data_IF_480195529838
#
_entry.id   IF_480195529838
#
_cell.length_a   1.000
_cell.length_b   1.000
_cell.length_c   1.000
_cell.angle_alpha   90.00
_cell.angle_beta   90.00
_cell.angle_gamma   90.00
#
_symmetry.space_group_name_H-M   'P 1'
#
loop_
_entity.id
_entity.type
_entity.pdbx_description
1 polymer ?
#
# COMPACT_ATOMS: atom_id res chain seq x y z
N UNK A 1 -80.81 2.37 -16.27
CA UNK A 1 -79.59 2.40 -16.88
C UNK A 1 -78.44 2.06 -15.61
N UNK A 2 -77.58 0.55 -15.97
CA UNK A 2 -76.46 0.21 -14.99
C UNK A 2 -75.37 0.97 -16.27
N UNK A 3 -74.43 1.67 -14.93
CA UNK A 3 -73.62 2.35 -15.29
C UNK A 3 -72.69 1.62 -14.86
N UNK A 4 -71.57 0.36 -15.62
CA UNK A 4 -69.95 -0.47 -14.77
C UNK A 4 -69.42 1.00 -14.87
N UNK A 5 -68.58 1.08 -13.25
CA UNK A 5 -67.46 1.93 -13.20
C UNK A 5 -66.29 0.88 -13.31
N UNK A 6 -65.61 1.27 -14.74
CA UNK A 6 -64.36 0.49 -14.57
C UNK A 6 -63.18 1.15 -13.29
N UNK A 7 -62.85 0.80 -12.34
CA UNK A 7 -61.91 0.46 -11.22
C UNK A 7 -60.52 0.39 -12.33
N UNK A 8 -59.49 1.42 -12.76
CA UNK A 8 -58.27 1.18 -13.17
C UNK A 8 -57.30 1.03 -12.23
N UNK A 9 -56.40 0.16 -11.61
CA UNK A 9 -55.54 -0.33 -10.53
C UNK A 9 -54.38 0.19 -11.13
N UNK A 10 -53.98 1.68 -10.33
CA UNK A 10 -52.50 1.84 -10.48
C UNK A 10 -52.15 1.10 -9.71
N UNK A 11 -51.27 0.30 -9.80
CA UNK A 11 -49.81 -0.42 -8.80
C UNK A 11 -48.72 0.04 -9.16
N UNK A 12 -48.53 1.30 -8.40
CA UNK A 12 -47.31 1.76 -7.71
C UNK A 12 -46.57 0.77 -7.19
N UNK A 13 -45.69 0.43 -8.03
CA UNK A 13 -44.46 -0.09 -7.92
C UNK A 13 -43.27 0.53 -7.15
N UNK A 14 -43.28 0.72 -6.06
CA UNK A 14 -42.35 0.90 -4.95
C UNK A 14 -41.24 -0.22 -5.54
N UNK A 15 -40.50 0.63 -6.02
CA UNK A 15 -39.06 0.15 -6.48
C UNK A 15 -37.98 0.85 -5.17
N UNK A 16 -37.49 -0.08 -4.00
CA UNK A 16 -36.81 0.58 -3.45
C UNK A 16 -35.78 1.12 -4.00
N UNK A 17 -35.70 2.92 -3.82
CA UNK A 17 -34.42 3.07 -4.04
C UNK A 17 -33.01 2.41 -3.39
N UNK A 18 -32.40 1.62 -3.69
CA UNK A 18 -30.90 1.65 -3.29
C UNK A 18 -30.30 2.85 -3.30
N UNK A 19 -30.23 3.78 -2.53
CA UNK A 19 -29.34 4.52 -1.84
C UNK A 19 -27.99 4.13 -2.07
N UNK A 20 -27.50 3.79 -2.77
CA UNK A 20 -26.29 3.52 -3.07
C UNK A 20 -25.21 4.56 -2.31
N UNK A 21 -25.00 4.14 -0.60
CA UNK A 21 -24.31 4.77 0.06
C UNK A 21 -22.69 5.08 -0.42
N UNK A 22 -22.28 6.33 -0.56
CA UNK A 22 -20.75 6.29 -0.97
C UNK A 22 -20.14 5.58 -0.17
N UNK A 23 -19.40 4.54 -0.63
CA UNK A 23 -18.16 3.85 -0.02
C UNK A 23 -17.81 5.06 0.48
N UNK A 24 -16.66 4.82 1.44
CA UNK A 24 -15.79 5.68 1.92
C UNK A 24 -14.28 4.97 1.20
N UNK A 25 -13.86 5.71 0.66
CA UNK A 25 -12.71 4.49 -0.25
C UNK A 25 -11.70 4.10 1.10
N UNK A 26 -11.16 5.25 1.54
CA UNK A 26 -9.88 5.07 2.78
C UNK A 26 -10.30 5.41 3.52
N UNK A 27 -10.11 4.49 5.19
CA UNK A 27 -10.70 4.58 6.38
C UNK A 27 -9.67 5.30 7.55
N UNK A 28 -8.30 5.50 6.80
CA UNK A 28 -7.52 6.09 7.25
C UNK A 28 -8.05 7.63 7.66
N UNK A 29 -7.72 8.26 9.11
CA UNK A 29 -8.43 9.46 9.80
C UNK A 29 -7.21 10.25 10.85
N UNK A 30 -7.01 11.19 10.30
CA UNK A 30 -6.26 12.03 11.63
C UNK A 30 -6.57 11.90 13.00
N UNK A 31 -6.47 11.09 13.70
CA UNK A 31 -7.11 11.65 15.15
C UNK A 31 -6.22 12.34 15.94
N UNK A 32 -6.77 13.29 16.90
CA UNK A 32 -6.53 14.48 17.69
C UNK A 32 -7.11 15.76 17.52
N UNK A 33 -6.86 16.50 18.98
CA UNK A 33 -6.78 18.34 18.75
C UNK A 33 -5.68 18.81 17.55
N UNK A 34 -6.59 19.91 16.90
CA UNK A 34 -5.26 20.63 15.94
C UNK A 34 -4.09 20.75 16.19
N UNK A 35 -4.30 21.77 17.81
CA UNK A 35 -3.11 22.20 18.51
C UNK A 35 -2.28 20.73 18.76
N UNK A 36 -2.57 20.13 19.35
CA UNK A 36 -1.10 18.51 19.65
C UNK A 36 -0.51 18.33 18.32
N UNK A 37 -1.70 17.93 17.26
CA UNK A 37 -1.35 17.37 15.84
C UNK A 37 -0.22 18.86 15.44
N UNK A 38 -0.25 19.97 15.49
CA UNK A 38 0.21 21.16 15.18
C UNK A 38 1.94 21.03 15.88
N UNK A 39 2.19 20.65 17.23
CA UNK A 39 3.61 20.40 17.50
C UNK A 39 4.37 19.05 17.31
N UNK A 40 3.40 17.62 16.47
CA UNK A 40 4.10 16.88 15.79
C UNK A 40 4.09 17.42 14.41
N UNK A 41 3.30 18.04 14.06
CA UNK A 41 3.43 18.11 12.26
C UNK A 41 5.04 19.49 11.94
N UNK A 42 5.80 20.12 13.20
CA UNK A 42 6.44 21.32 13.07
C UNK A 42 7.63 20.49 12.72
N UNK A 43 7.54 19.56 12.23
CA UNK A 43 8.63 18.71 11.39
C UNK A 43 8.93 19.53 10.12
N UNK A 44 9.89 20.63 10.06
CA UNK A 44 10.58 20.71 8.45
C UNK A 44 10.61 20.12 7.62
N UNK A 45 9.65 19.86 6.43
CA UNK A 45 10.11 18.56 5.33
C UNK A 45 11.61 19.31 4.68
N UNK A 46 11.96 19.31 4.46
CA UNK A 46 13.48 19.42 3.58
C UNK A 46 13.37 18.44 2.24
N UNK A 47 13.57 19.18 1.37
CA UNK A 47 13.30 18.77 -0.66
C UNK A 47 14.31 17.93 -0.47
N UNK A 48 13.38 16.55 -1.17
CA UNK A 48 14.77 15.50 -1.58
C UNK A 48 16.33 16.08 -1.60
N UNK A 49 16.75 15.49 -1.44
CA UNK A 49 18.70 15.28 -1.44
C UNK A 49 19.01 15.12 -3.29
N UNK A 50 19.54 15.85 -3.88
CA UNK A 50 19.81 15.77 -5.18
C UNK A 50 20.70 14.55 -5.42
N UNK A 51 21.26 13.80 -4.59
CA UNK A 51 21.53 12.44 -4.63
C UNK A 51 21.54 11.77 -3.20
N UNK A 52 21.27 10.12 -3.86
CA UNK A 52 20.69 9.07 -2.22
C UNK A 52 20.71 7.83 -2.92
N UNK A 53 20.73 7.44 -1.99
CA UNK A 53 20.62 5.26 -2.76
C UNK A 53 19.54 5.46 -2.17
N UNK A 54 18.48 4.24 -3.24
CA UNK A 54 17.33 3.96 -2.83
C UNK A 54 17.79 2.81 -1.62
N UNK A 55 16.63 2.97 -0.89
CA UNK A 55 16.80 2.15 0.10
C UNK A 55 15.00 0.82 -0.17
N UNK A 56 15.42 -0.34 0.44
CA UNK A 56 14.72 -1.56 -0.07
C UNK A 56 14.00 -1.69 1.53
N UNK A 57 12.71 -1.33 1.45
CA UNK A 57 11.96 -1.44 2.70
C UNK A 57 11.11 -2.62 2.72
N UNK A 58 11.28 -3.84 3.98
CA UNK A 58 10.42 -4.87 3.82
C UNK A 58 9.36 -4.83 3.99
N UNK A 59 8.22 -5.68 3.10
CA UNK A 59 6.59 -5.80 3.35
C UNK A 59 6.57 -7.07 3.58
N UNK A 60 5.99 -7.26 4.60
CA UNK A 60 5.27 -8.92 4.92
C UNK A 60 3.84 -8.51 4.66
N UNK A 61 3.65 -9.61 3.43
CA UNK A 61 1.89 -9.98 3.11
C UNK A 61 1.39 -11.24 3.68
N UNK A 62 0.04 -10.50 4.02
CA UNK A 62 -0.41 -11.81 4.74
C UNK A 62 -1.91 -12.02 4.60
N UNK A 63 -2.58 -12.56 3.51
CA UNK A 63 -3.20 -13.07 3.18
C UNK A 63 -4.14 -13.59 3.74
N UNK A 64 -5.11 -13.19 4.02
CA UNK A 64 -6.53 -13.94 4.84
C UNK A 64 -7.77 -14.27 4.12
N UNK A 65 -7.72 -15.92 4.48
CA UNK A 65 -8.15 -16.55 3.63
C UNK A 65 -9.31 -17.74 4.43
N UNK A 66 -10.61 -18.07 3.94
CA UNK A 66 -10.89 -19.12 4.81
C UNK A 66 -10.84 -20.06 5.67
N UNK A 67 -11.16 -20.92 6.75
CA UNK A 67 -10.40 -22.25 7.39
C UNK A 67 -10.16 -22.92 6.33
N UNK A 68 -10.90 -23.05 4.80
CA UNK A 68 -10.42 -24.11 4.20
C UNK A 68 -9.66 -23.62 3.20
N UNK A 69 -8.45 -22.85 3.43
CA UNK A 69 -7.60 -22.27 2.07
C UNK A 69 -8.21 -21.36 0.97
N UNK A 70 -9.54 -21.38 0.92
CA UNK A 70 -10.33 -20.18 -0.08
C UNK A 70 -10.35 -19.00 0.09
N UNK A 71 -10.79 -18.49 -1.06
CA UNK A 71 -11.06 -17.31 -1.03
C UNK A 71 -10.32 -16.18 -0.98
N UNK A 72 -9.03 -15.91 -0.77
CA UNK A 72 -7.99 -15.40 -0.78
C UNK A 72 -7.64 -14.62 -1.49
N UNK A 73 -6.70 -13.67 -1.35
CA UNK A 73 -6.27 -12.89 -2.72
C UNK A 73 -5.53 -13.73 -3.81
N UNK A 74 -5.21 -13.88 -4.78
CA UNK A 74 -4.34 -14.50 -6.10
C UNK A 74 -2.67 -13.92 -5.50
N UNK A 75 -1.87 -15.03 -5.07
CA UNK A 75 -0.62 -14.86 -5.20
C UNK A 75 0.57 -13.87 -6.38
N UNK A 76 -0.29 -13.71 -7.21
CA UNK A 76 0.23 -13.17 -8.72
C UNK A 76 -0.57 -11.74 -8.65
N UNK A 77 -1.36 -11.63 -7.94
CA UNK A 77 -1.76 -9.68 -7.59
C UNK A 77 -0.64 -9.58 -7.00
N UNK A 78 -0.02 -10.08 -5.79
CA UNK A 78 1.32 -9.03 -4.96
C UNK A 78 2.46 -8.73 -6.43
N UNK A 79 2.73 -9.49 -6.68
CA UNK A 79 3.91 -8.94 -7.58
C UNK A 79 3.31 -7.65 -8.63
N UNK A 80 1.79 -7.91 -9.06
CA UNK A 80 1.90 -6.30 -9.73
C UNK A 80 1.77 -4.84 -8.59
N UNK A 81 0.97 -5.61 -7.38
CA UNK A 81 1.21 -4.49 -6.25
C UNK A 81 2.63 -4.30 -6.54
N UNK A 82 3.36 -4.82 -5.78
CA UNK A 82 4.92 -4.89 -5.62
C UNK A 82 5.81 -3.70 -7.08
N UNK A 83 5.51 -4.13 -7.97
CA UNK A 83 5.62 -3.20 -9.34
C UNK A 83 5.34 -2.09 -9.36
N UNK A 84 3.73 -1.67 -8.71
CA UNK A 84 3.43 -0.54 -8.84
C UNK A 84 4.02 0.45 -7.43
N UNK A 85 3.73 -0.33 -6.15
CA UNK A 85 4.75 0.69 -5.26
C UNK A 85 5.77 0.75 -5.71
N UNK A 86 7.37 0.01 -5.98
CA UNK A 86 7.94 0.11 -6.64
C UNK A 86 8.44 1.74 -7.72
N UNK A 87 7.36 1.17 -8.71
CA UNK A 87 7.37 2.64 -9.59
C UNK A 87 6.97 3.98 -8.91
N UNK A 88 5.96 3.94 -7.84
CA UNK A 88 5.57 5.13 -7.31
C UNK A 88 6.16 5.91 -6.20
N UNK A 89 7.14 5.28 -5.62
CA UNK A 89 7.86 5.06 -4.35
C UNK A 89 9.05 5.48 -4.75
N UNK A 90 10.32 5.03 -6.27
CA UNK A 90 11.56 5.07 -5.97
C UNK A 90 12.09 6.26 -6.43
N UNK A 91 11.16 7.27 -6.97
CA UNK A 91 10.91 8.95 -6.55
C UNK A 91 11.58 9.36 -5.13
N UNK A 92 10.87 8.94 -4.23
CA UNK A 92 11.53 9.09 -3.00
C UNK A 92 12.46 8.36 -2.46
N UNK A 93 13.32 7.62 -3.49
CA UNK A 93 14.72 6.79 -2.92
C UNK A 93 14.05 5.35 -2.13
N UNK A 94 12.49 5.12 -2.06
CA UNK A 94 11.78 4.29 -1.23
C UNK A 94 12.00 2.96 -2.66
N UNK A 95 12.58 2.01 -2.22
CA UNK A 95 11.56 0.62 -2.76
C UNK A 95 11.10 -0.09 -2.03
N UNK A 96 10.75 -1.44 -2.54
CA UNK A 96 10.26 -2.60 -1.31
C UNK A 96 10.50 -3.72 -1.74
N UNK A 97 10.51 -4.81 -0.77
CA UNK A 97 10.57 -6.06 -1.35
C UNK A 97 9.57 -6.88 -0.57
N UNK A 98 9.30 -8.21 -0.89
CA UNK A 98 8.49 -9.60 -0.10
C UNK A 98 9.32 -10.35 0.93
N UNK A 99 9.39 -9.68 2.47
CA UNK A 99 10.05 -9.93 3.33
C UNK A 99 9.20 -11.57 3.97
N UNK A 100 10.41 -12.96 3.53
CA UNK A 100 10.03 -14.21 4.39
C UNK A 100 9.12 -14.49 3.76
N UNK A 101 8.11 -14.48 2.23
CA UNK A 101 7.28 -15.29 1.65
C UNK A 101 6.41 -14.00 2.40
N UNK A 102 4.84 -15.00 1.18
CA UNK A 102 3.90 -14.31 2.21
C UNK A 102 3.01 -15.42 2.89
N UNK A 103 2.14 -15.13 4.03
CA UNK A 103 1.61 -15.45 4.65
C UNK A 103 0.05 -15.93 4.66
N UNK A 104 -0.18 -16.93 4.97
CA UNK A 104 -1.61 -17.24 4.72
C UNK A 104 -2.10 -17.71 5.95
N UNK A 105 -3.45 -16.87 6.49
CA UNK A 105 -4.10 -16.71 7.90
C UNK A 105 -5.03 -17.15 7.13
N UNK A 106 -5.45 -18.84 7.76
CA UNK A 106 -6.77 -19.81 7.40
C UNK A 106 -7.88 -19.07 8.84
N UNK A 107 -8.62 -18.55 8.53
CA UNK A 107 -9.56 -17.97 9.74
C UNK A 107 -10.72 -17.26 8.98
N UNK A 108 -12.35 -18.40 8.97
CA UNK A 108 -12.99 -18.26 9.02
C UNK A 108 -13.69 -16.01 9.70
N UNK A 109 -13.09 -16.44 10.77
CA UNK A 109 -13.17 -15.47 11.81
C UNK A 109 -12.56 -14.05 11.42
N UNK A 110 -12.29 -13.73 10.51
CA UNK A 110 -10.70 -13.28 10.17
C UNK A 110 -11.22 -12.70 8.88
N UNK A 111 -11.53 -13.72 8.27
CA UNK A 111 -11.90 -13.45 6.68
C UNK A 111 -12.42 -12.59 6.11
N UNK A 112 -13.56 -12.31 6.87
CA UNK A 112 -14.51 -10.74 7.18
C UNK A 112 -14.33 -9.86 8.24
N UNK A 113 -13.08 -9.25 8.04
CA UNK A 113 -12.23 -8.46 9.07
C UNK A 113 -13.13 -7.82 9.66
N UNK A 114 -12.73 -7.01 11.25
CA UNK A 114 -13.66 -6.19 11.78
C UNK A 114 -12.43 -5.44 12.38
N UNK A 115 -12.82 -4.34 12.60
CA UNK A 115 -11.81 -3.54 13.16
C UNK A 115 -11.18 -3.82 14.99
N UNK A 116 -11.98 -4.52 15.50
CA UNK A 116 -11.69 -4.86 16.91
C UNK A 116 -11.03 -6.04 16.90
N UNK A 117 -10.73 -6.64 15.51
CA UNK A 117 -9.77 -8.00 15.68
C UNK A 117 -8.30 -7.83 15.64
N UNK A 118 -7.83 -6.00 14.86
CA UNK A 118 -6.93 -5.48 14.54
C UNK A 118 -5.68 -5.64 15.63
N UNK A 119 -5.88 -5.18 17.19
CA UNK A 119 -4.76 -5.63 17.94
C UNK A 119 -4.50 -7.43 18.41
N UNK A 120 -5.52 -8.22 18.60
CA UNK A 120 -5.46 -9.68 18.53
C UNK A 120 -4.20 -10.14 17.03
N UNK A 121 -5.28 -10.03 15.67
CA UNK A 121 -3.93 -9.99 14.93
C UNK A 121 -2.94 -9.43 14.52
N UNK A 122 -2.27 -7.86 15.35
CA UNK A 122 -0.99 -7.41 15.12
C UNK A 122 0.14 -8.48 16.29
N UNK A 123 -0.82 -8.94 17.24
CA UNK A 123 -0.22 -9.20 18.37
C UNK A 123 0.32 -10.93 18.09
N UNK A 124 -0.12 -11.61 16.98
CA UNK A 124 0.04 -12.64 16.49
C UNK A 124 1.07 -12.58 15.13
N UNK A 125 0.59 -12.16 14.29
CA UNK A 125 1.10 -12.40 12.68
C UNK A 125 1.90 -11.01 12.42
N UNK A 126 1.93 -9.97 13.06
CA UNK A 126 2.69 -8.81 12.47
C UNK A 126 4.50 -9.62 13.04
N UNK A 127 4.78 -8.76 11.76
CA UNK A 127 6.33 -8.82 11.69
C UNK A 127 6.95 -7.99 12.18
N UNK A 128 7.59 -7.68 13.13
CA UNK A 128 8.30 -5.71 13.78
C UNK A 128 8.89 -5.64 12.78
N UNK A 129 10.08 -6.51 11.63
CA UNK A 129 10.75 -5.85 10.86
C UNK A 129 10.49 -5.43 9.29
N UNK A 130 9.18 -5.78 9.30
CA UNK A 130 8.78 -5.78 8.45
C UNK A 130 7.31 -4.38 8.10
N UNK A 131 6.95 -3.87 6.74
CA UNK A 131 5.77 -3.44 6.94
C UNK A 131 4.52 -4.19 6.68
N UNK A 132 3.65 -4.61 7.66
CA UNK A 132 2.33 -5.40 7.46
C UNK A 132 1.54 -4.83 6.78
N UNK A 133 0.83 -5.54 5.62
CA UNK A 133 -0.10 -5.06 5.17
C UNK A 133 -1.06 -6.75 5.07
N UNK A 134 -2.08 -6.68 5.11
CA UNK A 134 -3.06 -7.69 5.51
C UNK A 134 -4.08 -7.38 4.30
N UNK A 135 -4.77 -8.98 3.64
CA UNK A 135 -5.60 -8.56 2.68
C UNK A 135 -6.63 -9.19 3.18
N UNK A 136 -8.10 -8.75 3.47
CA UNK A 136 -9.46 -9.13 3.88
C UNK A 136 -10.57 -9.42 2.51
N UNK A 137 -11.62 -10.30 3.10
CA UNK A 137 -12.26 -9.81 1.91
C UNK A 137 -13.77 -8.96 2.36
N UNK A 138 -13.77 -8.46 3.46
CA UNK A 138 -14.13 -7.07 3.95
C UNK A 138 -13.62 -6.81 5.32
N UNK A 139 -13.80 -5.32 4.93
CA UNK A 139 -13.60 -4.32 6.73
C UNK A 139 -14.81 -3.67 6.58
N UNK A 140 -14.99 -3.91 8.14
CA UNK A 140 -15.76 -3.46 9.00
C UNK A 140 -15.34 -2.60 10.12
N UNK A 141 -15.91 -1.66 9.85
CA UNK A 141 -15.40 -0.86 11.25
C UNK A 141 -17.20 -0.73 12.50
N UNK A 142 -16.79 -0.82 13.87
CA UNK A 142 -18.04 -0.63 14.70
C UNK A 142 -19.13 0.16 14.34
N UNK A 143 -18.84 1.08 14.12
CA UNK A 143 -19.78 2.72 13.00
C UNK A 143 -20.85 2.01 12.17
N UNK A 144 -20.22 0.67 11.37
CA UNK A 144 -20.85 0.31 10.30
C UNK A 144 -20.23 0.22 8.98
N UNK A 145 -19.38 1.29 8.80
CA UNK A 145 -18.27 1.32 7.70
C UNK A 145 -17.61 0.46 7.25
N UNK A 146 -17.65 0.66 5.94
CA UNK A 146 -16.86 -0.20 5.33
C UNK A 146 -15.90 -0.24 4.30
N UNK A 147 -14.61 0.49 4.83
CA UNK A 147 -13.43 1.25 3.58
C UNK A 147 -12.79 0.15 2.97
N UNK A 148 -12.47 0.65 1.89
CA UNK A 148 -11.86 -0.41 0.75
C UNK A 148 -10.24 -0.70 1.33
N UNK A 149 -9.33 0.55 2.28
CA UNK A 149 -8.42 -0.21 2.95
C UNK A 149 -8.09 1.22 3.86
N UNK A 150 -7.15 0.72 5.06
CA UNK A 150 -7.06 1.95 6.17
C UNK A 150 -5.25 1.49 6.53
N UNK A 151 -4.87 2.60 7.11
CA UNK A 151 -3.40 2.36 7.59
C UNK A 151 -3.49 2.99 9.02
N UNK A 152 -2.59 3.06 9.63
CA UNK A 152 -1.92 4.05 10.70
C UNK A 152 -1.03 5.07 10.34
N UNK A 153 -0.81 6.11 10.77
CA UNK A 153 0.05 7.48 10.57
C UNK A 153 1.89 6.97 11.19
N UNK A 154 2.69 7.38 11.38
CA UNK A 154 3.82 7.55 11.72
C UNK A 154 3.88 7.55 13.62
N UNK A 155 2.72 8.47 13.99
CA UNK A 155 3.14 8.71 15.10
C UNK A 155 1.79 7.73 15.75
N UNK A 156 1.38 7.42 15.39
CA UNK A 156 0.71 6.51 16.06
C UNK A 156 1.33 4.67 16.47
N UNK A 157 2.51 4.42 15.74
CA UNK A 157 3.33 3.49 15.76
C UNK A 157 2.90 2.60 15.49
N UNK A 158 1.94 2.05 15.13
CA UNK A 158 0.57 0.65 14.92
C UNK A 158 1.19 0.24 13.47
N UNK A 159 2.05 -1.06 13.26
CA UNK A 159 2.21 -1.02 12.26
C UNK A 159 1.54 -2.11 11.53
N UNK A 160 0.08 -1.59 10.94
CA UNK A 160 -0.41 -2.55 10.00
C UNK A 160 -1.56 -1.44 9.12
N UNK A 161 -1.33 -2.06 7.58
CA UNK A 161 -2.20 -1.97 6.83
C UNK A 161 -3.33 -2.75 6.54
N UNK A 162 -4.96 -2.50 6.36
CA UNK A 162 -5.57 -3.31 6.09
C UNK A 162 -5.78 -3.24 4.83
N UNK A 163 -6.13 -3.91 3.66
CA UNK A 163 -6.99 -3.93 2.42
C UNK A 163 -8.13 -4.88 2.06
N UNK A 164 -8.65 -4.52 1.42
CA UNK A 164 -9.88 -5.15 0.55
C UNK A 164 -9.71 -5.67 -0.19
N UNK A 165 -9.25 -7.27 -0.11
CA UNK A 165 -8.45 -7.78 -1.64
C UNK A 165 -9.03 -7.46 -2.99
N UNK A 166 -10.72 -7.40 -3.22
CA UNK A 166 -11.44 -6.88 -4.30
C UNK A 166 -11.10 -5.86 -4.93
N UNK A 167 -10.23 -4.54 -4.47
CA UNK A 167 -9.61 -3.58 -4.74
C UNK A 167 -8.00 -3.50 -5.25
N UNK A 168 -7.29 -4.48 -4.60
CA UNK A 168 -6.12 -4.51 -4.86
C UNK A 168 -5.52 -4.03 -6.43
N UNK A 169 -6.48 -4.33 -6.91
CA UNK A 169 -5.56 -4.37 -8.92
C UNK A 169 -6.62 -3.51 -9.39
N UNK A 170 -7.78 -2.95 -8.60
CA UNK A 170 -9.24 -2.41 -9.02
C UNK A 170 -9.06 -1.14 -8.58
N UNK A 171 -7.95 -0.60 -8.01
CA UNK A 171 -7.60 0.35 -7.49
C UNK A 171 -6.69 0.96 -7.02
N UNK A 172 -6.42 2.28 -6.71
CA UNK A 172 -5.07 2.71 -6.41
C UNK A 172 -4.58 2.81 -4.66
N UNK A 173 -5.49 2.12 -3.89
CA UNK A 173 -5.66 1.48 -2.44
C UNK A 173 -4.49 1.31 -1.89
N UNK A 174 -3.61 0.86 -2.51
CA UNK A 174 -2.45 -0.11 -1.62
C UNK A 174 -1.45 1.15 -1.88
N UNK A 175 -1.22 2.25 -2.48
CA UNK A 175 -0.99 3.12 -3.22
C UNK A 175 -1.13 4.23 -2.19
N UNK A 176 -2.62 4.44 -2.40
CA UNK A 176 -2.66 5.43 -1.22
C UNK A 176 -2.16 4.50 0.02
N UNK A 177 -2.67 4.05 0.92
CA UNK A 177 -2.52 3.64 2.58
C UNK A 177 -0.93 3.39 2.75
N UNK A 178 -0.36 2.90 1.82
CA UNK A 178 1.63 3.11 1.95
C UNK A 178 2.09 4.44 2.18
N UNK A 179 0.88 5.50 1.51
CA UNK A 179 1.30 6.82 1.05
C UNK A 179 1.09 7.39 3.06
N UNK A 180 -0.29 7.24 3.73
CA UNK A 180 -0.61 7.38 4.80
C UNK A 180 0.47 6.80 6.00
N UNK A 181 0.98 5.47 5.76
CA UNK A 181 2.34 4.76 6.56
C UNK A 181 3.23 5.80 6.75
N UNK A 182 3.82 6.01 5.23
CA UNK A 182 4.74 7.22 5.09
C UNK A 182 4.33 8.79 5.76
N UNK A 183 3.13 8.76 6.42
CA UNK A 183 2.69 9.97 6.97
C UNK A 183 2.30 10.91 6.18
N UNK A 184 1.63 11.08 4.93
CA UNK A 184 1.18 11.50 4.25
C UNK A 184 -0.18 11.79 4.37
N UNK A 185 -1.45 12.98 4.59
CA UNK A 185 -2.29 13.09 4.34
C UNK A 185 -2.89 13.37 3.01
N UNK A 186 -4.03 12.95 3.21
CA UNK A 186 -5.30 12.95 2.24
C UNK A 186 -5.18 14.51 1.62
N UNK A 187 -5.44 14.96 0.51
CA UNK A 187 -5.12 16.28 -0.07
C UNK A 187 -5.90 17.46 0.15
N UNK A 188 -7.22 17.25 0.85
CA UNK A 188 -8.44 17.82 1.27
C UNK A 188 -8.70 17.54 2.57
N UNK A 189 -7.17 17.82 3.81
CA UNK A 189 -7.33 17.43 4.96
C UNK A 189 -7.97 18.83 5.27
N UNK A 190 -8.28 18.91 6.73
CA UNK A 190 -9.15 19.70 7.19
C UNK A 190 -8.63 19.95 9.03
N UNK A 191 -8.36 18.72 9.44
CA UNK A 191 -7.68 18.33 11.17
C UNK A 191 -7.08 19.44 11.58
N UNK A 192 -5.78 20.17 10.89
CA UNK A 192 -4.63 21.48 10.98
C UNK A 192 -5.03 22.68 10.56
N UNK A 193 -6.52 22.43 9.86
CA UNK A 193 -7.07 24.04 9.24
C UNK A 193 -7.33 23.75 7.81
N UNK A 194 -8.07 24.63 7.68
CA UNK A 194 -8.97 24.80 6.09
C UNK A 194 -7.74 25.35 5.03
N UNK A 195 -6.87 25.03 4.00
CA UNK A 195 -6.17 25.52 3.36
C UNK A 195 -6.33 26.29 2.41
N UNK A 196 -6.10 27.44 2.14
CA UNK A 196 -6.33 28.85 1.51
C UNK A 196 -6.00 28.68 -0.03
N UNK A 197 -7.02 28.61 -1.14
CA UNK A 197 -6.39 28.54 -2.44
C UNK A 197 -5.48 29.01 -2.67
N UNK A 198 -5.02 30.01 -2.52
CA UNK A 198 -3.75 31.01 -2.47
C UNK A 198 -2.33 29.95 -2.12
N UNK A 199 -2.57 29.53 -1.72
CA UNK A 199 -1.39 28.54 -0.86
C UNK A 199 -1.04 29.44 0.18
N UNK A 200 -0.99 30.56 0.44
CA UNK A 200 -0.28 31.01 2.17
C UNK A 200 -0.36 30.27 3.55
N UNK A 201 -1.06 29.45 3.81
CA UNK A 201 -0.89 28.82 4.73
C UNK A 201 -0.96 27.16 4.43
N UNK A 202 -0.55 27.19 3.28
CA UNK A 202 -0.35 25.25 3.32
C UNK A 202 1.29 24.69 3.82
N UNK A 203 1.94 25.51 3.90
CA UNK A 203 3.08 24.87 5.06
C UNK A 203 2.39 24.21 6.49
N UNK A 204 1.06 24.67 6.89
CA UNK A 204 0.41 24.22 7.92
C UNK A 204 -0.89 23.96 8.82
N UNK A 205 -1.61 24.06 7.31
CA UNK A 205 -3.00 23.73 6.69
C UNK A 205 -3.07 22.40 6.09
N UNK A 206 -4.31 22.59 5.94
CA UNK A 206 -4.52 21.13 4.77
C UNK A 206 -3.60 20.00 4.78
N UNK A 207 -2.76 19.48 3.85
CA UNK A 207 -2.30 18.32 3.42
C UNK A 207 -0.86 18.24 4.67
N UNK A 208 -0.58 19.49 4.88
CA UNK A 208 0.99 20.18 4.89
C UNK A 208 1.67 20.30 3.51
N UNK A 209 1.59 20.39 2.24
CA UNK A 209 2.30 20.17 1.34
C UNK A 209 2.13 21.28 0.82
N UNK A 210 3.10 21.97 0.46
CA UNK A 210 2.89 23.26 -0.26
C UNK A 210 2.57 23.55 -1.80
N UNK A 211 3.02 22.23 -2.45
CA UNK A 211 2.75 22.06 -3.87
C UNK A 211 1.67 20.94 -4.17
N UNK A 212 1.09 20.89 -3.04
CA UNK A 212 -0.31 20.56 -3.05
C UNK A 212 -1.32 21.72 -3.45
N UNK A 213 -1.68 21.65 -4.11
CA UNK A 213 -3.08 22.75 -4.52
C UNK A 213 -4.36 22.16 -3.58
N UNK A 214 -4.84 23.09 -2.59
CA UNK A 214 -5.77 23.05 -1.88
C UNK A 214 -7.11 22.13 -2.62
N UNK A 215 -7.25 21.23 -2.27
CA UNK A 215 -8.27 20.53 -2.75
C UNK A 215 -9.75 20.42 -1.41
N UNK A 216 -11.16 20.39 -2.95
CA UNK A 216 -12.29 20.36 -1.81
C UNK A 216 -12.74 19.33 -1.48
N UNK A 217 -12.09 18.10 -1.56
CA UNK A 217 -12.48 16.85 -1.74
C UNK A 217 -13.00 16.24 -2.78
N UNK A 218 -12.30 15.99 -3.98
CA UNK A 218 -12.57 15.31 -5.15
C UNK A 218 -13.48 14.00 -5.19
N UNK A 219 -14.24 13.98 -5.92
CA UNK A 219 -15.00 12.42 -6.09
C UNK A 219 -15.19 12.31 -8.21
N UNK A 220 -15.65 11.14 -8.27
CA UNK A 220 -15.59 10.93 -9.85
C UNK A 220 -17.29 12.26 -10.58
N UNK A 221 -17.90 12.99 -9.50
CA UNK A 221 -18.42 13.42 -9.75
C UNK A 221 -18.52 15.12 -10.04
N UNK A 222 -16.93 15.62 -9.77
CA UNK A 222 -16.72 16.56 -9.91
C UNK A 222 -14.81 16.79 -10.47
N UNK A 223 -14.48 15.67 -10.95
CA UNK A 223 -13.76 15.32 -12.36
C UNK A 223 -14.40 14.39 -13.29
N UNK A 224 -14.01 15.13 -14.93
CA UNK A 224 -14.30 14.16 -15.29
C UNK A 224 -13.71 13.05 -16.36
N UNK A 225 -13.58 12.71 -17.35
CA UNK A 225 -13.45 11.20 -18.01
C UNK A 225 -11.33 11.54 -18.56
N UNK A 226 -11.73 13.05 -18.45
CA UNK A 226 -10.25 13.98 -18.80
C UNK A 226 -9.72 14.35 -18.26
N UNK A 227 -9.79 13.84 -17.10
CA UNK A 227 -8.88 13.86 -15.56
C UNK A 227 -9.15 15.70 -15.44
N UNK A 228 -10.18 16.46 -15.79
CA UNK A 228 -10.27 17.53 -15.76
C UNK A 228 -11.40 18.03 -14.31
N UNK A 229 -10.92 18.90 -13.13
CA UNK A 229 -12.03 19.29 -12.17
C UNK A 229 -12.99 20.39 -12.88
N UNK A 230 -13.79 19.98 -12.98
CA UNK A 230 -15.41 20.70 -13.34
C UNK A 230 -16.43 21.08 -12.41
N UNK A 231 -16.28 20.78 -10.90
CA UNK A 231 -16.44 21.86 -10.04
C UNK A 231 -16.57 23.00 -10.02
N UNK A 232 -17.27 23.63 -9.13
CA UNK A 232 -17.96 24.98 -8.67
C UNK A 232 -17.56 25.36 -7.41
N UNK A 233 -16.46 24.82 -6.72
CA UNK A 233 -16.53 25.27 -5.27
C UNK A 233 -15.68 26.69 -4.90
N UNK A 234 -15.74 27.23 -4.17
CA UNK A 234 -14.87 28.28 -3.87
C UNK A 234 -14.62 28.42 -2.16
N UNK A 235 -13.52 29.36 -2.23
CA UNK A 235 -13.17 29.55 -1.01
C UNK A 235 -12.60 31.16 -1.03
N UNK A 236 -13.04 31.80 0.41
CA UNK A 236 -12.48 33.29 -0.21
C UNK A 236 -12.91 34.05 -1.32
N UNK A 237 -13.76 33.71 -2.36
CA UNK A 237 -13.54 34.72 -3.48
C UNK A 237 -12.56 34.27 -4.72
N UNK A 238 -12.17 32.48 -4.37
CA UNK A 238 -11.08 31.92 -5.41
C UNK A 238 -12.05 30.74 -5.77
N UNK A 239 -11.51 30.19 -6.88
CA UNK A 239 -12.17 28.82 -7.24
C UNK A 239 -11.08 27.69 -7.22
N UNK A 240 -11.37 27.03 -6.99
CA UNK A 240 -11.02 25.44 -6.77
C UNK A 240 -9.80 24.97 -7.48
N UNK A 241 -8.50 24.75 -8.07
CA UNK A 241 -7.84 23.89 -8.84
C UNK A 241 -7.26 22.68 -8.44
N UNK A 242 -7.80 21.61 -7.55
CA UNK A 242 -7.27 20.92 -7.29
C UNK A 242 -5.96 20.19 -8.09
N UNK A 243 -5.26 19.04 -7.48
CA UNK A 243 -4.31 18.10 -8.30
C UNK A 243 -5.50 16.78 -8.61
N UNK A 244 -5.85 17.06 -9.57
CA UNK A 244 -6.52 15.69 -9.85
C UNK A 244 -5.85 14.80 -9.95
N UNK A 245 -4.64 14.37 -10.25
CA UNK A 245 -3.48 12.81 -10.21
C UNK A 245 -2.76 13.15 -9.07
N UNK A 246 -3.30 13.39 -7.98
CA UNK A 246 -2.82 12.69 -6.56
C UNK A 246 -3.46 11.38 -6.45
N UNK A 247 -2.13 10.51 -5.87
CA UNK A 247 -2.94 9.45 -5.17
C UNK A 247 -3.25 9.46 -3.70
N UNK A 248 -2.99 10.76 -3.29
CA UNK A 248 -3.84 10.98 -1.91
C UNK A 248 -5.08 11.61 -1.92
N UNK A 249 -5.77 11.95 -3.28
CA UNK A 249 -6.88 12.34 -3.58
C UNK A 249 -8.27 11.44 -3.61
N UNK A 250 -9.31 12.04 -3.54
CA UNK A 250 -9.94 11.14 -3.62
C UNK A 250 -10.96 11.27 -5.15
N UNK A 251 -10.05 11.63 -6.22
CA UNK A 251 -10.27 11.77 -7.37
C UNK A 251 -10.59 9.97 -8.27
N UNK A 252 -10.68 10.59 -9.93
CA UNK A 252 -10.96 8.93 -10.06
C UNK A 252 -9.67 8.40 -10.48
N UNK A 253 -10.11 7.23 -10.36
CA UNK A 253 -9.02 6.10 -10.32
C UNK A 253 -8.23 6.42 -11.67
N UNK A 254 -8.74 6.34 -12.56
CA UNK A 254 -8.01 6.49 -13.91
C UNK A 254 -7.45 7.85 -14.11
N UNK A 255 -7.20 8.41 -13.14
CA UNK A 255 -6.39 10.06 -13.59
C UNK A 255 -5.40 9.72 -12.19
N UNK A 256 -5.38 8.88 -11.35
CA UNK A 256 -4.63 8.92 -9.89
C UNK A 256 -2.75 8.34 -10.64
N UNK A 257 -2.01 9.40 -10.63
CA UNK A 257 -0.51 8.55 -11.37
C UNK A 257 0.48 9.12 -10.85
N UNK A 258 0.52 10.19 -9.46
CA UNK A 258 1.57 11.25 -9.11
C UNK A 258 1.27 10.92 -7.60
N UNK A 259 2.64 11.39 -6.91
CA UNK A 259 2.90 12.26 -5.44
C UNK A 259 3.53 13.81 -6.55
N UNK A 260 3.51 14.42 -5.29
CA UNK A 260 4.14 15.83 -5.28
C UNK A 260 5.50 15.83 -4.80
N UNK A 261 6.84 16.95 -5.06
CA UNK A 261 7.38 16.83 -4.79
C UNK A 261 7.70 16.85 -3.13
N UNK A 262 6.84 17.51 -2.21
CA UNK A 262 7.04 17.69 -0.95
C UNK A 262 6.02 16.50 -0.56
N UNK A 263 4.91 15.83 -0.93
CA UNK A 263 4.82 14.10 -0.55
C UNK A 263 5.73 13.43 -0.96
N UNK A 264 6.83 13.52 -1.80
CA UNK A 264 8.14 12.52 -1.92
C UNK A 264 9.16 12.56 -1.37
N UNK A 265 9.01 14.16 -0.51
CA UNK A 265 10.17 14.32 0.39
C UNK A 265 9.78 14.07 1.88
N UNK A 266 8.14 14.20 2.09
CA UNK A 266 7.77 13.45 3.14
C UNK A 266 8.24 12.11 3.66
N UNK A 267 7.43 11.33 2.30
CA UNK A 267 7.72 10.06 2.42
C UNK A 267 9.45 9.53 2.66
N UNK A 268 10.14 10.25 1.81
CA UNK A 268 11.84 10.20 2.24
C UNK A 268 12.25 10.45 4.09
N UNK A 269 11.53 11.77 4.13
CA UNK A 269 11.88 12.13 5.50
C UNK A 269 11.55 10.94 6.32
N UNK A 270 9.80 10.16 6.49
CA UNK A 270 9.55 9.45 7.49
C UNK A 270 10.41 7.72 7.55
N UNK A 271 10.57 7.81 6.37
CA UNK A 271 11.17 6.35 5.74
C UNK A 271 12.54 6.47 6.43
N UNK A 272 13.27 7.24 6.53
CA UNK A 272 14.53 7.65 7.21
C UNK A 272 14.71 8.08 8.57
N UNK A 273 13.80 8.35 9.22
CA UNK A 273 13.78 8.91 10.73
C UNK A 273 12.98 7.83 11.64
N UNK A 274 11.64 7.45 10.66
CA UNK A 274 10.98 6.45 11.84
C UNK A 274 11.17 4.96 11.54
N UNK A 275 11.31 4.58 10.28
CA UNK A 275 11.12 2.98 9.84
C UNK A 275 12.80 2.45 9.22
N UNK A 276 14.02 3.43 9.13
CA UNK A 276 15.08 2.86 8.57
C UNK A 276 15.31 2.05 10.05
N UNK A 277 15.64 2.60 10.97
CA UNK A 277 16.19 1.46 12.05
C UNK A 277 15.15 0.42 12.48
N UNK A 278 14.09 0.59 12.76
CA UNK A 278 13.17 -0.61 13.09
C UNK A 278 13.26 -1.44 11.89
N UNK A 279 13.16 -1.20 10.91
CA UNK A 279 13.53 -2.44 9.53
C UNK A 279 14.43 -2.72 9.28
N UNK A 280 14.24 -4.45 9.01
CA UNK A 280 15.38 -5.32 7.64
C UNK A 280 15.41 -4.39 6.72
N UNK A 281 16.23 -3.50 6.19
CA UNK A 281 16.10 -3.07 5.65
C UNK A 281 17.36 -3.99 4.18
N UNK A 282 16.82 -3.96 2.88
CA UNK A 282 18.13 -5.09 2.28
C UNK A 282 19.30 -4.30 1.76
N UNK A 283 20.49 -4.75 1.76
CA UNK A 283 21.66 -3.99 1.10
C UNK A 283 21.84 -4.80 -0.29
N UNK A 284 21.28 -4.15 -0.87
CA UNK A 284 22.22 -4.85 -2.56
C UNK A 284 23.38 -4.70 -3.05
N UNK A 285 24.34 -3.56 -2.08
CA UNK A 285 25.57 -3.47 -2.01
C UNK A 285 26.47 -4.88 -1.75
N UNK A 286 25.64 -5.66 -0.77
CA UNK A 286 27.15 -6.34 0.04
C UNK A 286 26.06 -7.38 0.02
N UNK A 287 24.88 -7.33 -0.11
CA UNK A 287 23.76 -8.95 0.06
C UNK A 287 23.78 -9.84 -1.31
N UNK A 288 23.48 -10.93 -1.59
CA UNK A 288 23.14 -11.53 -3.22
C UNK A 288 21.73 -12.00 -3.15
N UNK A 289 21.25 -11.17 -4.79
CA UNK A 289 19.60 -11.83 -4.75
C UNK A 289 19.80 -13.02 -5.92
N UNK A 290 19.35 -13.89 -6.27
CA UNK A 290 19.00 -14.71 -7.14
C UNK A 290 17.88 -15.02 -7.25
N UNK A 291 17.58 -14.56 -8.28
CA UNK A 291 16.14 -14.72 -9.21
C UNK A 291 15.93 -14.87 -10.46
N UNK A 292 15.35 -15.52 -10.85
CA UNK A 292 15.04 -15.89 -12.78
C UNK A 292 16.05 -16.65 -13.11
N UNK A 293 16.56 -17.55 -12.44
CA UNK A 293 18.10 -18.19 -12.69
C UNK A 293 17.55 -19.85 -12.57
N UNK A 294 18.00 -20.26 -13.96
CA UNK A 294 18.10 -22.20 -13.89
C UNK A 294 19.79 -22.70 -14.29
N UNK A 295 20.13 -23.39 -13.12
CA UNK A 295 21.37 -23.85 -13.13
C UNK A 295 21.25 -25.22 -13.60
N UNK A 296 22.05 -25.42 -14.96
CA UNK A 296 21.91 -26.24 -15.46
C UNK A 296 22.47 -27.38 -15.59
N UNK A 297 24.00 -26.92 -15.17
CA UNK A 297 25.06 -27.90 -15.14
C UNK A 297 26.23 -27.09 -14.41
N UNK A 298 27.47 -27.70 -13.81
CA UNK A 298 28.57 -27.82 -13.03
C UNK A 298 28.63 -27.53 -11.95
N UNK A 299 29.73 -27.73 -11.57
CA UNK A 299 29.80 -26.67 -9.57
C UNK A 299 30.03 -25.71 -9.64
N UNK A 300 29.09 -24.72 -9.21
CA UNK A 300 28.92 -23.24 -8.86
C UNK A 300 28.80 -23.04 -7.56
N UNK A 301 29.48 -21.68 -6.87
CA UNK A 301 29.26 -21.70 -5.99
C UNK A 301 29.35 -20.39 -5.84
N UNK A 302 27.81 -19.42 -5.22
CA UNK A 302 27.85 -17.73 -5.53
C UNK A 302 27.31 -17.38 -4.19
N UNK A 303 28.03 -16.50 -3.26
CA UNK A 303 29.22 -15.87 -1.98
C UNK A 303 28.47 -14.79 -1.85
N UNK A 304 27.71 -14.50 -1.20
CA UNK A 304 27.42 -12.68 -0.58
C UNK A 304 27.52 -12.38 1.45
N UNK A 305 26.97 -11.44 1.80
CA UNK A 305 26.90 -11.25 3.03
C UNK A 305 25.70 -12.08 3.38
N UNK A 306 24.54 -11.67 3.09
CA UNK A 306 23.53 -12.36 3.04
C UNK A 306 22.60 -13.17 1.65
N UNK A 307 22.32 -13.95 1.31
CA UNK A 307 21.72 -14.74 0.00
C UNK A 307 20.30 -14.55 0.04
N UNK A 308 19.93 -14.36 -0.44
CA UNK A 308 18.04 -14.55 -0.85
C UNK A 308 17.88 -15.28 -2.40
N UNK A 309 17.36 -16.20 -2.17
CA UNK A 309 16.86 -16.70 -3.54
C UNK A 309 15.29 -17.38 -3.86
N UNK A 310 14.87 -17.06 -4.75
CA UNK A 310 13.50 -17.29 -5.04
C UNK A 310 12.71 -16.48 -5.85
N UNK A 311 11.57 -17.02 -6.07
CA UNK A 311 10.74 -15.75 -7.54
C UNK A 311 10.93 -14.67 -7.81
N UNK A 312 10.63 -13.59 -6.45
CA UNK A 312 10.21 -12.21 -6.18
C UNK A 312 11.22 -11.90 -5.13
N UNK A 313 12.85 -11.57 -4.88
CA UNK A 313 13.26 -11.49 -3.80
C UNK A 313 14.19 -10.39 -4.33
N UNK A 314 14.42 -9.54 -5.11
CA UNK A 314 14.41 -8.37 -5.03
C UNK A 314 13.56 -7.84 -6.36
N UNK A 315 13.34 -6.30 -6.40
CA UNK A 315 13.44 -5.87 -7.54
C UNK A 315 14.42 -5.13 -8.87
N UNK A 316 15.25 -5.63 -8.48
CA UNK A 316 16.85 -4.83 -9.49
C UNK A 316 16.94 -5.72 -10.62
N UNK A 317 16.22 -7.21 -10.86
CA UNK A 317 15.88 -8.20 -11.69
C UNK A 317 14.71 -8.65 -11.18
N UNK A 318 14.29 -8.93 -12.85
CA UNK A 318 13.29 -9.85 -13.51
C UNK A 318 12.52 -10.80 -12.45
N UNK A 319 11.37 -10.84 -11.82
CA UNK A 319 11.05 -12.02 -11.28
C UNK A 319 11.08 -12.83 -12.39
N UNK A 320 10.78 -14.01 -11.16
CA UNK A 320 11.13 -15.95 -11.55
C UNK A 320 12.14 -16.79 -11.10
N UNK A 321 11.05 -17.80 -11.01
CA UNK A 321 12.03 -19.17 -9.90
C UNK A 321 13.26 -19.17 -10.65
N UNK A 322 14.09 -19.65 -9.20
CA UNK A 322 15.31 -20.04 -9.04
C UNK A 322 15.61 -21.53 -9.09
N UNK A 323 15.74 -22.24 -10.04
CA UNK A 323 15.75 -23.91 -10.46
C UNK A 323 17.59 -24.44 -10.71
N UNK A 324 17.87 -25.40 -9.79
CA UNK A 324 18.48 -26.45 -9.80
C UNK A 324 18.40 -27.23 -10.72
N UNK A 325 18.93 -27.92 -11.95
CA UNK A 325 18.80 -29.25 -12.63
C UNK A 325 20.12 -29.77 -12.87
N UNK A 326 19.64 -31.22 -12.87
CA UNK A 326 20.71 -31.63 -12.95
C UNK A 326 21.13 -32.19 -14.24
N UNK A 327 22.95 -31.72 -14.45
CA UNK A 327 23.38 -32.37 -12.96
C UNK A 327 24.51 -31.68 -12.57
N UNK A 328 23.50 -29.84 -12.22
CA UNK A 328 24.45 -28.85 -11.40
C UNK A 328 24.46 -29.11 -10.23
N UNK A 329 25.42 -28.94 -9.06
CA UNK A 329 26.00 -28.73 -7.89
C UNK A 329 26.35 -27.44 -7.54
N UNK A 330 25.34 -26.34 -6.75
CA UNK A 330 25.35 -25.43 -6.63
C UNK A 330 25.36 -25.37 -5.00
N UNK A 331 26.27 -24.29 -4.40
CA UNK A 331 26.76 -23.83 -3.51
C UNK A 331 26.09 -22.72 -2.85
N UNK A 332 25.48 -22.49 -2.27
CA UNK A 332 25.25 -20.86 -1.67
C UNK A 332 26.03 -20.78 -0.24
N UNK A 333 26.99 -19.56 -0.49
CA UNK A 333 28.19 -19.46 0.75
C UNK A 333 28.13 -17.24 1.21
N UNK A 334 26.78 -18.11 2.36
CA UNK A 334 26.58 -16.54 3.25
C UNK A 334 27.36 -16.55 3.99
N UNK A 335 27.87 -14.58 4.80
CA UNK A 335 28.09 -14.89 6.06
C UNK A 335 27.41 -15.16 7.14
N UNK A 336 26.06 -14.15 6.69
CA UNK A 336 25.15 -14.11 7.71
C UNK A 336 24.06 -15.33 7.80
N UNK A 337 23.71 -14.66 6.74
CA UNK A 337 22.12 -15.87 6.21
C UNK A 337 21.70 -16.34 5.31
N UNK A 338 21.21 -17.74 4.80
CA UNK A 338 20.50 -18.00 3.05
C UNK A 338 19.39 -17.96 3.21
N UNK A 339 18.18 -17.59 2.73
CA UNK A 339 16.72 -17.05 2.52
C UNK A 339 16.47 -18.17 1.55
N UNK A 340 15.92 -18.99 1.84
CA UNK A 340 14.94 -19.87 0.35
C UNK A 340 13.81 -19.07 0.19
N UNK A 341 13.22 -18.84 -0.76
CA UNK A 341 12.21 -18.05 -0.84
C UNK A 341 11.08 -19.05 -1.97
N UNK A 342 9.44 -18.58 -1.43
CA UNK A 342 9.15 -19.23 -3.04
C UNK A 342 9.87 -19.28 -4.48
N UNK A 343 9.22 -20.51 -5.12
CA UNK A 343 10.18 -20.20 -6.79
C UNK A 343 11.20 -20.67 -6.76
N UNK A 344 12.21 -21.08 -5.52
CA UNK A 344 13.40 -21.90 -5.17
C UNK A 344 13.28 -23.24 -5.22
N UNK A 345 13.70 -24.38 -6.06
CA UNK A 345 13.59 -24.96 -6.29
C UNK A 345 14.96 -26.02 -7.04
N UNK A 346 15.04 -27.54 -6.57
CA UNK A 346 16.10 -28.28 -6.71
C UNK A 346 15.40 -30.00 -7.44
N UNK A 347 15.68 -29.69 -8.88
CA UNK A 347 15.08 -30.75 -9.36
C UNK A 347 16.03 -32.25 -8.94
N UNK A 348 15.61 -33.37 -8.69
CA UNK A 348 15.71 -34.58 -8.89
C UNK A 348 17.40 -35.05 -9.64
N UNK A 349 18.36 -35.22 -9.00
CA UNK A 349 19.52 -35.33 -9.88
C UNK A 349 20.59 -34.41 -9.45
N UNK A 350 19.65 -32.98 -9.43
CA UNK A 350 20.76 -31.75 -9.43
C UNK A 350 21.06 -31.77 -7.65
N UNK A 351 22.35 -31.13 -7.29
CA UNK A 351 22.88 -31.09 -5.12
C UNK A 351 22.67 -29.71 -5.47
N UNK A 352 22.31 -29.34 -4.12
CA UNK A 352 22.27 -27.76 -3.29
C UNK A 352 22.75 -28.18 -2.29
N UNK A 353 23.81 -26.86 -1.36
CA UNK A 353 24.48 -26.73 -0.42
C UNK A 353 24.15 -25.37 0.28
N UNK A 354 23.75 -25.31 0.86
CA UNK A 354 23.84 -24.02 1.58
C UNK A 354 24.72 -23.80 3.21
N UNK A 355 25.87 -23.01 3.00
CA UNK A 355 26.25 -22.90 4.08
C UNK A 355 26.78 -21.40 4.34
N UNK A 356 26.71 -21.09 6.01
CA UNK A 356 27.15 -19.93 6.71
C UNK A 356 28.74 -20.10 6.99
N UNK A 357 29.43 -18.95 6.19
CA UNK A 357 30.90 -19.03 6.58
C UNK A 357 31.28 -17.76 7.16
N UNK A 358 31.12 -17.90 8.47
CA UNK A 358 31.82 -17.33 9.44
C UNK A 358 33.17 -16.28 9.12
#
# INVERSE_FOLDING_TARGET
MKVKIVLLVFACFYMPFRSFSQTDKCGTVVKGDASDLRSLSSITIEPLPANENIKYFPIKHHIVRKSDGTGGLNVSDIDKVMQELNDKYEKAYVKFYTYNDIDFIDSDIYYDYHEADEYPLMRKYNNEKAINIYYFHTITYRSGSTPDGYSHFPDEEENFIAIKKQWVLESDIVIHEVGHFFGLYHTHETAFGKEKIDGSNSSYTGDMCRDTPADPRLSAAVVNDNCEYIGNLEYDGLKYKPNTHNHMSYSRLECKDEFTNDQLARIYHYSRTFYSIKMQLLDIKTDTYIQNQTFSSGTQTVKGQNIYAGSNVTNAKASGDVIIQSPANVTFEAKESILLQSGFEVKSGAEFTGKIVK
#
